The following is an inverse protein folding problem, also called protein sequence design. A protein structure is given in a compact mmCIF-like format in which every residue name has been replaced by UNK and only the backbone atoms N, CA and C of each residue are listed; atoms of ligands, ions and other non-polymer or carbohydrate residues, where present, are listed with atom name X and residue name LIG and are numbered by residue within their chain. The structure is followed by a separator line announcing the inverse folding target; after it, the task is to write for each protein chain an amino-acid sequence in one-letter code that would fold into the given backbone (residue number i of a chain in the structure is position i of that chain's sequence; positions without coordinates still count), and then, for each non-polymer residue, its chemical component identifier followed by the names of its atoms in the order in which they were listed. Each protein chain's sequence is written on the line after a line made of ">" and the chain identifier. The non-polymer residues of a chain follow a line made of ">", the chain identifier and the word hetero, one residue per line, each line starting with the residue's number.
data_IF_880641198084
#
_entry.id   IF_880641198084
#
_cell.length_a   1.000
_cell.length_b   1.000
_cell.length_c   1.000
_cell.angle_alpha   90.00
_cell.angle_beta   90.00
_cell.angle_gamma   90.00
#
_symmetry.space_group_name_H-M   'P 1'
#
loop_
_entity.id
_entity.type
_entity.pdbx_description
1 polymer ?
#
# COMPACT_ATOMS: atom_id res chain seq x y z
N UNK A 1 -25.89 26.22 62.48
CA UNK A 1 -25.30 24.67 62.99
C UNK A 1 -24.28 24.58 61.35
N UNK A 2 -23.22 25.26 62.22
CA UNK A 2 -22.19 24.75 61.22
C UNK A 2 -21.11 23.34 61.26
N UNK A 3 -21.59 22.62 60.25
CA UNK A 3 -20.81 21.35 60.18
C UNK A 3 -19.67 21.66 60.66
N UNK A 4 -18.78 21.18 61.65
CA UNK A 4 -17.32 20.78 61.69
C UNK A 4 -17.17 19.60 60.78
N UNK A 5 -16.69 19.72 59.74
CA UNK A 5 -16.11 18.46 59.02
C UNK A 5 -14.84 17.92 59.47
N UNK A 6 -14.67 17.00 60.22
CA UNK A 6 -13.31 16.41 60.78
C UNK A 6 -12.41 16.10 60.02
N UNK A 7 -11.47 17.07 59.65
CA UNK A 7 -10.31 16.55 58.83
C UNK A 7 -9.67 15.00 58.40
N UNK A 8 -9.46 14.30 59.29
CA UNK A 8 -9.13 13.00 59.30
C UNK A 8 -10.36 12.47 58.09
N UNK A 9 -11.60 12.88 58.38
CA UNK A 9 -12.83 11.73 57.63
C UNK A 9 -12.82 12.37 55.88
N UNK A 10 -12.07 13.90 55.76
CA UNK A 10 -11.73 14.76 54.64
C UNK A 10 -10.65 14.04 53.94
N UNK A 11 -9.64 13.81 54.46
CA UNK A 11 -9.01 12.84 54.25
C UNK A 11 -8.51 11.68 53.62
N UNK A 12 -9.52 10.61 54.73
CA UNK A 12 -9.80 9.30 54.27
C UNK A 12 -10.64 9.29 53.28
N UNK A 13 -11.71 10.24 52.76
CA UNK A 13 -12.41 10.59 51.78
C UNK A 13 -11.75 10.88 50.00
N UNK A 14 -10.74 11.68 50.04
CA UNK A 14 -10.05 12.12 49.20
C UNK A 14 -8.93 10.91 48.81
N UNK A 15 -8.50 10.18 49.72
CA UNK A 15 -8.08 8.73 49.65
C UNK A 15 -8.36 7.73 49.00
N UNK A 16 -9.81 7.61 49.49
CA UNK A 16 -10.73 6.47 48.43
C UNK A 16 -10.93 6.93 47.17
N UNK A 17 -11.28 8.54 47.00
CA UNK A 17 -11.64 9.06 45.81
C UNK A 17 -9.96 9.10 44.77
N UNK A 18 -8.90 9.25 45.07
CA UNK A 18 -7.38 9.02 44.12
C UNK A 18 -7.80 7.42 44.13
N UNK A 19 -7.76 6.74 45.47
CA UNK A 19 -7.48 5.46 44.94
C UNK A 19 -8.79 4.90 43.33
N UNK A 20 -9.96 5.02 43.75
CA UNK A 20 -10.89 4.56 42.47
C UNK A 20 -10.08 5.47 41.24
N UNK A 21 -9.73 6.83 41.07
CA UNK A 21 -8.93 7.46 39.84
C UNK A 21 -8.43 6.41 39.24
N UNK A 22 -6.89 6.08 40.02
CA UNK A 22 -5.78 5.88 39.52
C UNK A 22 -6.26 4.26 39.25
N UNK A 23 -7.47 3.53 39.90
CA UNK A 23 -7.87 2.30 39.18
C UNK A 23 -8.72 2.46 38.14
N UNK A 24 -9.46 3.16 37.73
CA UNK A 24 -9.96 3.34 36.53
C UNK A 24 -9.12 3.96 35.70
N UNK A 25 -8.47 4.60 35.91
CA UNK A 25 -7.05 5.19 35.19
C UNK A 25 -6.56 3.87 34.57
N UNK A 26 -5.78 2.74 35.37
CA UNK A 26 -5.40 1.74 34.99
C UNK A 26 -6.18 0.60 34.47
N UNK A 27 -7.18 0.27 34.66
CA UNK A 27 -8.36 -0.33 33.85
C UNK A 27 -9.03 0.04 32.37
N UNK A 28 -8.90 1.96 32.28
CA UNK A 28 -8.69 2.11 31.15
C UNK A 28 -7.92 2.19 29.66
N UNK A 29 -6.41 2.36 30.36
CA UNK A 29 -5.41 1.64 30.07
C UNK A 29 -5.17 0.36 29.32
N UNK A 30 -5.49 -0.37 30.08
CA UNK A 30 -5.08 -1.93 29.90
C UNK A 30 -6.50 -2.12 28.99
N UNK A 31 -7.93 -2.10 28.95
CA UNK A 31 -8.77 -2.31 28.24
C UNK A 31 -8.37 -1.65 26.71
N UNK A 32 -8.11 -0.21 26.63
CA UNK A 32 -7.07 -0.02 25.62
C UNK A 32 -6.38 -0.29 24.79
N UNK A 33 -5.39 -1.05 25.59
CA UNK A 33 -4.13 -1.89 25.37
C UNK A 33 -4.51 -2.92 24.54
N UNK A 34 -5.55 -3.46 25.25
CA UNK A 34 -6.08 -4.68 24.60
C UNK A 34 -7.05 -4.42 23.48
N UNK A 35 -8.08 -4.05 23.34
CA UNK A 35 -8.20 -3.73 22.04
C UNK A 35 -7.51 -2.76 21.24
N UNK A 36 -6.50 -2.22 21.27
CA UNK A 36 -5.62 -1.68 20.22
C UNK A 36 -4.69 -3.18 19.75
N UNK A 37 -4.05 -3.88 20.55
CA UNK A 37 -3.24 -5.12 20.41
C UNK A 37 -4.33 -5.83 19.26
N UNK A 38 -5.95 -6.64 19.26
CA UNK A 38 -6.45 -7.01 18.35
C UNK A 38 -6.93 -6.28 17.15
N UNK A 39 -7.03 -4.96 17.14
CA UNK A 39 -7.01 -4.55 15.74
C UNK A 39 -5.63 -4.14 15.11
N UNK A 40 -4.69 -4.29 16.02
CA UNK A 40 -3.72 -4.42 14.70
C UNK A 40 -3.25 -5.56 14.67
N UNK A 41 -3.33 -6.77 15.62
CA UNK A 41 -3.13 -7.99 14.82
C UNK A 41 -4.21 -9.00 13.57
N UNK A 42 -5.24 -8.14 13.29
CA UNK A 42 -6.41 -7.76 12.50
C UNK A 42 -5.79 -7.26 11.52
N UNK A 43 -5.03 -6.13 11.59
CA UNK A 43 -4.62 -5.75 10.70
C UNK A 43 -3.50 -6.10 10.43
N UNK A 44 -2.63 -6.77 10.73
CA UNK A 44 -1.28 -7.48 10.78
C UNK A 44 -1.82 -8.45 9.42
N UNK A 45 -2.59 -9.85 10.02
CA UNK A 45 -3.06 -10.61 9.51
C UNK A 45 -3.85 -10.21 8.21
N UNK A 46 -4.51 -9.06 8.23
CA UNK A 46 -4.85 -8.65 6.65
C UNK A 46 -3.66 -8.19 5.65
N UNK A 47 -2.45 -7.43 5.90
CA UNK A 47 -1.93 -7.21 5.65
C UNK A 47 -0.62 -8.24 4.82
N UNK A 48 -0.44 -9.39 5.68
CA UNK A 48 0.12 -10.26 5.31
C UNK A 48 -0.76 -11.10 4.22
N UNK A 49 -1.88 -11.06 4.06
CA UNK A 49 -2.91 -12.23 3.24
C UNK A 49 -2.84 -11.16 1.88
N UNK A 50 -2.87 -9.97 1.87
CA UNK A 50 -2.38 -8.19 0.82
C UNK A 50 -0.93 -9.01 0.61
N UNK A 51 0.24 -8.81 0.76
CA UNK A 51 1.44 -8.95 0.46
C UNK A 51 1.52 -10.27 -0.46
N UNK A 52 0.51 -11.78 -0.33
CA UNK A 52 0.46 -12.47 -0.86
C UNK A 52 -0.08 -12.48 -2.19
N UNK A 53 -1.04 -11.78 -2.39
CA UNK A 53 -1.90 -11.27 -3.51
C UNK A 53 -1.29 -10.18 -4.63
N UNK A 54 -0.23 -9.68 -3.96
CA UNK A 54 0.82 -8.37 -4.53
C UNK A 54 1.81 -9.28 -5.03
N UNK A 55 2.57 -9.99 -4.19
CA UNK A 55 3.48 -10.94 -4.98
C UNK A 55 3.32 -11.60 -6.17
N UNK A 56 2.21 -12.45 -6.17
CA UNK A 56 1.25 -12.45 -7.24
C UNK A 56 0.91 -11.94 -8.48
N UNK A 57 0.65 -10.99 -7.99
CA UNK A 57 0.63 -9.92 -9.18
C UNK A 57 2.00 -9.35 -10.05
N UNK A 58 3.05 -9.20 -8.72
CA UNK A 58 3.95 -8.31 -9.09
C UNK A 58 4.82 -9.90 -10.46
N UNK A 59 4.85 -10.61 -9.79
CA UNK A 59 5.26 -12.35 -10.10
C UNK A 59 4.53 -12.54 -12.11
N UNK A 60 3.32 -12.22 -11.54
CA UNK A 60 2.72 -12.20 -13.45
C UNK A 60 3.16 -11.62 -14.00
N UNK A 61 3.71 -10.06 -13.73
CA UNK A 61 3.66 -9.06 -14.65
C UNK A 61 5.22 -9.36 -15.08
N UNK A 62 6.25 -8.98 -14.15
CA UNK A 62 7.77 -9.24 -14.18
C UNK A 62 7.92 -10.68 -14.84
N UNK A 63 7.05 -11.58 -15.07
CA UNK A 63 7.27 -13.21 -15.93
C UNK A 63 6.71 -12.84 -17.29
N UNK A 64 5.50 -12.38 -17.38
CA UNK A 64 5.32 -12.31 -18.49
C UNK A 64 6.16 -11.11 -19.40
N UNK A 65 6.68 -10.11 -19.26
CA UNK A 65 7.79 -8.73 -19.48
C UNK A 65 8.60 -9.84 -19.86
N UNK A 66 9.47 -10.34 -19.10
CA UNK A 66 10.64 -11.37 -19.18
C UNK A 66 10.49 -12.45 -20.42
N UNK A 67 9.36 -12.96 -20.52
CA UNK A 67 8.98 -14.36 -21.55
C UNK A 67 8.96 -12.96 -23.03
N UNK A 68 8.38 -11.77 -22.75
CA UNK A 68 8.56 -10.70 -23.80
C UNK A 68 9.46 -10.52 -24.68
N UNK A 69 10.64 -9.65 -23.38
CA UNK A 69 12.05 -9.54 -23.97
C UNK A 69 13.04 -10.39 -24.50
N UNK A 70 12.94 -11.40 -23.83
CA UNK A 70 13.38 -12.91 -24.34
C UNK A 70 13.14 -13.68 -25.09
N UNK A 71 11.97 -13.03 -26.25
CA UNK A 71 11.09 -13.67 -27.53
C UNK A 71 10.79 -14.94 -27.18
N UNK A 72 10.20 -15.68 -25.79
CA UNK A 72 10.37 -16.75 -25.36
C UNK A 72 8.91 -17.05 -25.67
N UNK A 73 8.33 -18.12 -26.49
CA UNK A 73 7.10 -18.63 -26.88
C UNK A 73 5.86 -18.16 -25.52
N UNK A 74 4.84 -17.56 -25.60
CA UNK A 74 4.44 -17.38 -24.27
C UNK A 74 3.03 -18.23 -24.52
N UNK A 75 3.15 -18.93 -23.34
CA UNK A 75 2.07 -20.40 -23.05
C UNK A 75 0.84 -19.75 -22.10
N UNK A 76 -0.02 -19.50 -22.94
CA UNK A 76 -1.01 -18.85 -23.10
C UNK A 76 -2.17 -19.36 -21.93
N UNK A 77 -1.74 -20.84 -21.65
CA UNK A 77 -2.74 -21.59 -21.08
C UNK A 77 -2.10 -21.33 -19.84
N UNK A 78 -0.83 -21.14 -19.02
CA UNK A 78 -0.54 -20.87 -17.75
C UNK A 78 -0.54 -19.26 -17.60
N UNK A 79 -0.73 -18.30 -18.58
CA UNK A 79 -0.70 -16.93 -18.29
C UNK A 79 -2.41 -16.53 -18.16
N UNK A 80 -3.11 -17.32 -18.88
CA UNK A 80 -4.79 -17.14 -18.54
C UNK A 80 -5.00 -18.05 -17.25
N UNK A 81 -4.47 -19.48 -16.64
CA UNK A 81 -4.80 -19.64 -15.71
C UNK A 81 -4.52 -18.71 -14.51
N UNK A 82 -3.18 -18.49 -14.22
CA UNK A 82 -2.60 -17.27 -13.34
C UNK A 82 -3.62 -16.46 -13.13
N UNK A 83 -3.53 -15.60 -14.48
CA UNK A 83 -4.53 -14.63 -14.50
C UNK A 83 -5.93 -14.55 -13.43
N UNK A 84 -6.45 -15.90 -13.90
CA UNK A 84 -8.12 -16.20 -12.76
C UNK A 84 -7.57 -15.84 -11.76
N UNK A 85 -6.48 -16.68 -11.48
CA UNK A 85 -6.09 -17.12 -9.79
C UNK A 85 -5.68 -15.48 -9.38
N UNK A 86 -5.46 -14.85 -9.98
CA UNK A 86 -5.09 -13.26 -9.64
C UNK A 86 -6.49 -12.58 -9.37
N UNK A 87 -7.22 -12.22 -9.93
CA UNK A 87 -8.57 -12.26 -10.44
C UNK A 87 -9.46 -12.90 -9.00
N UNK A 88 -9.30 -14.06 -8.83
CA UNK A 88 -9.64 -14.62 -7.28
C UNK A 88 -9.48 -13.68 -6.33
N UNK A 89 -7.96 -14.06 -6.46
CA UNK A 89 -7.48 -13.38 -4.89
C UNK A 89 -7.79 -11.67 -4.91
N UNK A 90 -7.17 -11.13 -5.75
CA UNK A 90 -7.92 -9.81 -5.71
C UNK A 90 -9.51 -9.58 -5.11
N UNK A 91 -10.14 -10.50 -5.19
CA UNK A 91 -11.73 -10.03 -4.73
C UNK A 91 -11.69 -10.43 -3.41
N UNK A 92 -10.85 -11.32 -2.64
CA UNK A 92 -10.78 -11.48 -0.80
C UNK A 92 -10.02 -10.62 -0.47
N UNK A 93 -8.89 -10.37 -0.68
CA UNK A 93 -7.45 -10.21 0.03
C UNK A 93 -7.02 -8.39 -0.15
N UNK A 94 -6.88 -8.08 -1.28
CA UNK A 94 -7.26 -6.73 -1.64
C UNK A 94 -7.60 -5.53 -1.80
N UNK A 95 -6.94 -4.73 -1.43
CA UNK A 95 -7.39 -3.07 -1.25
C UNK A 95 -8.14 -2.56 -2.22
N UNK A 96 -9.26 -2.10 -1.78
CA UNK A 96 -10.37 -1.23 -2.85
C UNK A 96 -10.42 -0.79 -4.02
N UNK A 97 -8.99 -0.17 -3.24
CA UNK A 97 -8.18 0.68 -4.35
C UNK A 97 -7.55 0.05 -5.77
N UNK A 98 -6.62 -1.27 -5.23
CA UNK A 98 -5.86 -2.10 -5.84
C UNK A 98 -6.96 -2.97 -6.68
N UNK A 99 -8.17 -3.23 -6.24
CA UNK A 99 -9.39 -3.98 -7.41
C UNK A 99 -9.56 -2.61 -8.21
N UNK A 100 -9.89 -1.62 -7.56
CA UNK A 100 -10.43 -0.54 -8.74
C UNK A 100 -9.26 -0.09 -10.06
N UNK A 101 -8.65 -0.07 -9.77
CA UNK A 101 -7.11 0.16 -10.66
C UNK A 101 -7.10 -1.32 -11.56
N UNK A 102 -7.08 -2.61 -11.48
CA UNK A 102 -7.11 -3.88 -11.85
C UNK A 102 -8.28 -4.05 -12.67
N UNK A 103 -9.12 -3.27 -12.19
CA UNK A 103 -10.73 -3.28 -13.08
C UNK A 103 -10.66 -2.29 -14.26
N UNK A 104 -10.32 -1.16 -13.83
CA UNK A 104 -9.30 -0.14 -15.06
C UNK A 104 -8.64 -0.90 -16.12
N UNK A 105 -7.45 -1.65 -15.62
CA UNK A 105 -6.24 -2.53 -16.44
C UNK A 105 -7.05 -3.73 -17.35
N UNK A 106 -7.66 -4.09 -16.52
CA UNK A 106 -9.00 -5.16 -17.87
C UNK A 106 -9.53 -4.67 -18.67
N UNK A 107 -10.23 -3.08 -18.11
CA UNK A 107 -11.39 -2.68 -19.33
C UNK A 107 -10.27 -2.31 -20.50
N UNK A 108 -8.95 -1.50 -19.89
CA UNK A 108 -8.77 -1.44 -20.99
C UNK A 108 -7.79 -1.50 -22.08
N UNK A 109 -7.07 -2.86 -21.69
CA UNK A 109 -6.52 -4.13 -22.20
C UNK A 109 -7.61 -4.75 -23.32
N UNK A 110 -8.64 -4.32 -23.21
CA UNK A 110 -9.72 -4.78 -24.31
C UNK A 110 -9.64 -3.89 -25.42
N UNK A 111 -9.12 -2.52 -25.55
CA UNK A 111 -9.03 -1.79 -26.36
C UNK A 111 -7.50 -1.74 -27.16
N UNK A 112 -7.01 -2.84 -27.26
CA UNK A 112 -5.94 -2.77 -27.73
C UNK A 112 -4.72 -1.91 -28.00
N UNK A 113 -4.46 -0.73 -27.16
CA UNK A 113 -3.57 0.20 -26.43
C UNK A 113 -2.73 -0.52 -25.79
N UNK A 114 -1.27 -1.22 -26.40
CA UNK A 114 -0.48 -1.74 -25.59
C UNK A 114 0.60 -0.71 -24.63
N UNK A 115 0.45 0.74 -25.32
CA UNK A 115 1.09 2.03 -24.19
C UNK A 115 0.10 2.29 -23.00
N UNK A 116 -0.91 2.22 -23.13
CA UNK A 116 -1.77 2.62 -22.41
C UNK A 116 -2.25 1.18 -21.19
N UNK A 117 -2.11 -0.16 -21.58
CA UNK A 117 -1.99 -1.10 -21.20
C UNK A 117 -0.71 -1.03 -19.60
N UNK A 118 0.78 -1.22 -20.70
CA UNK A 118 1.79 -0.41 -19.74
C UNK A 118 1.84 -0.07 -18.73
N UNK A 119 1.33 1.18 -19.19
CA UNK A 119 1.07 2.22 -18.04
C UNK A 119 -0.07 1.95 -16.98
N UNK A 120 -0.74 1.37 -17.07
CA UNK A 120 -1.69 0.96 -15.96
C UNK A 120 -1.27 -0.57 -14.84
N UNK A 121 -0.44 -0.82 -15.96
CA UNK A 121 0.65 -2.07 -15.41
C UNK A 121 1.43 -1.16 -13.94
N UNK A 122 2.46 -0.16 -14.56
CA UNK A 122 3.00 0.29 -13.74
C UNK A 122 2.31 1.25 -12.33
N UNK A 123 1.20 2.01 -13.24
CA UNK A 123 0.42 2.45 -11.70
C UNK A 123 0.09 1.28 -10.90
N UNK A 124 -0.61 0.33 -11.61
CA UNK A 124 -0.97 -1.26 -10.59
C UNK A 124 0.50 -1.15 -8.88
N UNK A 125 1.71 -1.03 -10.08
CA UNK A 125 2.90 -2.04 -9.10
C UNK A 125 2.96 -0.62 -8.47
N UNK A 126 3.22 0.81 -8.16
CA UNK A 126 3.11 1.79 -7.76
C UNK A 126 1.87 1.88 -6.37
N UNK A 127 0.87 1.51 -7.05
CA UNK A 127 -0.23 1.81 -5.90
C UNK A 127 -0.14 0.75 -5.03
N UNK A 128 0.33 -0.50 -5.30
CA UNK A 128 -0.12 -1.57 -4.10
C UNK A 128 1.52 -1.59 -3.29
N UNK A 129 2.78 -0.78 -4.46
CA UNK A 129 4.02 -0.15 -3.39
C UNK A 129 3.30 0.31 -1.76
N UNK A 130 2.40 1.56 -2.15
CA UNK A 130 1.57 2.49 -1.01
C UNK A 130 0.71 1.64 -0.15
N UNK A 131 0.36 0.79 -0.79
CA UNK A 131 -0.85 -0.55 0.10
C UNK A 131 -0.14 -0.88 0.99
N UNK A 132 1.11 -1.78 0.80
CA UNK A 132 2.22 -2.37 1.65
C UNK A 132 2.95 -1.29 2.58
N UNK A 133 2.68 -0.41 2.67
CA UNK A 133 3.32 0.74 3.96
C UNK A 133 4.66 1.45 3.04
N UNK A 134 5.14 1.44 1.64
CA UNK A 134 6.01 2.67 1.29
C UNK A 134 5.14 3.77 1.36
N UNK A 135 5.45 4.82 2.07
CA UNK A 135 4.71 5.86 1.58
C UNK A 135 5.01 7.12 1.53
N UNK A 136 6.90 6.96 0.72
CA UNK A 136 7.37 8.15 -0.10
C UNK A 136 6.99 7.61 -1.44
N UNK A 137 6.78 9.07 -1.59
CA UNK A 137 5.85 9.17 -3.11
C UNK A 137 7.59 9.40 -4.33
N UNK A 138 8.74 8.99 -4.20
CA UNK A 138 9.60 8.32 -4.71
C UNK A 138 9.79 7.73 -5.80
N UNK A 139 9.14 6.90 -5.82
CA UNK A 139 8.93 5.47 -6.48
C UNK A 139 8.14 5.76 -7.48
N UNK A 140 7.57 6.07 -8.59
CA UNK A 140 6.66 6.49 -9.55
C UNK A 140 6.82 5.74 -10.78
N UNK A 141 5.80 5.57 -11.39
CA UNK A 141 5.97 4.72 -13.15
C UNK A 141 7.23 4.44 -13.71
N UNK A 142 8.06 5.97 -14.01
CA UNK A 142 9.63 6.06 -14.58
C UNK A 142 10.46 5.64 -13.48
N UNK A 143 10.11 5.21 -12.19
CA UNK A 143 11.19 5.10 -11.34
C UNK A 143 10.95 2.87 -11.60
N UNK A 144 9.82 2.43 -11.97
CA UNK A 144 9.63 1.09 -12.48
C UNK A 144 10.08 0.45 -13.84
N UNK A 145 9.75 1.87 -14.62
CA UNK A 145 10.65 1.92 -16.16
C UNK A 145 11.85 1.67 -15.79
N UNK A 146 12.76 2.26 -14.54
CA UNK A 146 13.92 2.38 -14.68
C UNK A 146 14.54 1.07 -14.14
N UNK A 147 13.88 0.14 -13.68
CA UNK A 147 14.45 -1.30 -13.25
C UNK A 147 13.89 -2.34 -14.17
N UNK A 148 12.78 -1.94 -15.19
CA UNK A 148 13.31 -2.74 -16.63
C UNK A 148 13.78 -2.53 -17.39
N UNK A 149 14.33 -1.56 -17.74
CA UNK A 149 15.29 -0.55 -18.73
C UNK A 149 16.92 -0.52 -17.93
N UNK A 150 17.79 -1.68 -18.56
CA UNK A 150 18.96 -1.44 -18.19
C UNK A 150 19.98 0.42 -18.68
N UNK A 151 19.04 0.28 -19.70
CA UNK A 151 19.57 1.73 -20.45
C UNK A 151 18.70 2.88 -20.18
N UNK A 152 19.97 3.97 -19.65
CA UNK A 152 18.98 4.85 -19.43
C UNK A 152 18.15 6.13 -20.89
N UNK A 153 18.92 5.91 -21.86
CA UNK A 153 18.89 6.79 -23.04
C UNK A 153 16.77 5.70 -24.02
N UNK A 154 17.10 4.96 -24.02
CA UNK A 154 16.04 4.09 -24.16
C UNK A 154 15.16 4.38 -23.06
N UNK A 155 14.93 4.47 -21.79
CA UNK A 155 14.35 4.88 -21.06
C UNK A 155 13.48 5.54 -21.09
N UNK A 156 14.24 6.80 -21.23
CA UNK A 156 13.83 8.18 -21.53
C UNK A 156 13.15 7.74 -22.90
N UNK A 157 12.99 7.10 -23.61
CA UNK A 157 12.33 7.54 -25.02
C UNK A 157 11.03 6.56 -24.49
N UNK A 158 11.08 5.71 -24.27
CA UNK A 158 10.13 5.02 -23.43
C UNK A 158 9.33 5.90 -22.78
N UNK A 159 9.62 6.67 -21.77
CA UNK A 159 8.87 7.61 -21.34
C UNK A 159 8.10 8.84 -21.78
N UNK A 160 8.99 9.14 -23.31
CA UNK A 160 8.59 9.71 -23.73
C UNK A 160 7.42 8.96 -24.52
N UNK A 161 6.89 8.21 -25.04
CA UNK A 161 5.92 7.16 -25.96
C UNK A 161 4.87 7.14 -24.98
N UNK A 162 5.61 6.48 -23.56
CA UNK A 162 3.88 6.59 -22.47
C UNK A 162 3.44 7.85 -21.98
N UNK A 163 3.86 8.71 -22.91
CA UNK A 163 3.39 10.08 -22.38
C UNK A 163 3.54 10.80 -20.98
N UNK A 164 4.84 10.25 -20.30
CA UNK A 164 5.63 10.81 -19.26
C UNK A 164 6.18 11.62 -19.75
N UNK A 165 5.83 13.15 -19.72
CA UNK A 165 6.21 14.48 -20.12
C UNK A 165 7.18 14.38 -19.02
N UNK A 166 8.61 14.70 -19.68
CA UNK A 166 10.10 14.81 -19.17
C UNK A 166 9.73 15.95 -17.86
N UNK A 167 9.70 15.19 -16.59
CA UNK A 167 9.85 16.40 -15.61
C UNK A 167 11.33 16.68 -15.68
N UNK A 168 11.63 17.29 -16.38
CA UNK A 168 12.69 18.81 -16.68
C UNK A 168 13.05 19.11 -15.42
N UNK A 169 12.48 19.17 -14.59
CA UNK A 169 12.11 19.48 -13.22
C UNK A 169 12.33 18.50 -11.92
N UNK A 170 13.36 17.73 -12.34
CA UNK A 170 14.22 17.32 -11.38
C UNK A 170 15.71 18.38 -11.19
N UNK A 171 15.66 19.34 -11.78
CA UNK A 171 16.63 20.12 -11.81
C UNK A 171 16.69 21.64 -10.70
N UNK A 172 15.29 21.76 -10.56
CA UNK A 172 15.39 22.95 -9.54
C UNK A 172 14.62 22.87 -8.24
N UNK A 173 14.97 21.79 -7.45
CA UNK A 173 14.36 21.28 -5.85
C UNK A 173 15.80 21.24 -5.33
N UNK A 174 17.05 21.41 -6.09
CA UNK A 174 18.02 20.70 -5.37
C UNK A 174 18.77 22.42 -5.59
N UNK A 175 18.28 23.19 -5.58
CA UNK A 175 19.14 24.84 -6.30
C UNK A 175 18.50 26.04 -5.77
N UNK A 176 17.54 25.55 -4.92
CA UNK A 176 16.34 26.53 -3.82
C UNK A 176 16.51 26.02 -2.49
N UNK A 177 17.54 26.45 -1.81
CA UNK A 177 17.75 26.77 -0.61
C UNK A 177 18.20 25.40 0.63
N UNK A 178 19.63 25.61 0.84
CA UNK A 178 20.39 25.25 1.93
C UNK A 178 19.16 24.64 3.21
#
# INVERSE_FOLDING_TARGET
>A
MSIEINNDLLVAIIGVLSALLVAMITFMGVWYQLKKTEVNTLKAKLRDKQEIVYDKIYSYIFDLLNDTITKRPLDKVKYANRYMEIKKLLLFHASDRVVLQFIKLNMDTGRNDSILTLRNYFKLMVLIRKEIGYKGEKVNEKSILQILIANKEECENFCKQLGYKDSFLYSIRNKIFY
#
